data_IF_578991057886
#
_entry.id   IF_578991057886
#
_cell.length_a   1.000
_cell.length_b   1.000
_cell.length_c   1.000
_cell.angle_alpha   90.00
_cell.angle_beta   90.00
_cell.angle_gamma   90.00
#
_symmetry.space_group_name_H-M   'P 1'
#
loop_
_entity.id
_entity.type
_entity.pdbx_description
1 polymer ?
#
# COMPACT_ATOMS: atom_id res chain seq x y z
N UNK A 1 24.52 -14.50 83.41
CA UNK A 1 23.91 -14.78 82.11
C UNK A 1 24.29 -13.91 80.69
N UNK A 2 24.74 -14.04 79.93
CA UNK A 2 24.68 -13.14 78.69
C UNK A 2 23.74 -13.10 77.37
N UNK A 3 22.89 -12.75 77.48
CA UNK A 3 21.53 -12.40 76.33
C UNK A 3 22.05 -11.28 75.30
N UNK A 4 22.49 -12.13 74.21
CA UNK A 4 23.34 -11.67 73.12
C UNK A 4 21.91 -11.07 72.51
N UNK A 5 21.28 -9.92 72.08
CA UNK A 5 20.65 -9.37 71.41
C UNK A 5 21.34 -8.77 70.10
N UNK A 6 20.54 -9.20 69.23
CA UNK A 6 21.13 -8.85 67.52
C UNK A 6 19.91 -7.93 67.10
N UNK A 7 20.81 -6.56 67.12
CA UNK A 7 19.65 -5.68 66.30
C UNK A 7 19.29 -6.33 65.13
N UNK A 8 18.18 -6.64 64.67
CA UNK A 8 17.42 -6.42 63.13
C UNK A 8 17.62 -4.69 62.51
N UNK A 9 18.51 -4.76 61.52
CA UNK A 9 18.61 -3.72 60.76
C UNK A 9 17.83 -3.87 59.40
N UNK A 10 16.94 -3.22 59.60
CA UNK A 10 16.20 -3.20 58.43
C UNK A 10 16.56 -2.69 57.05
N UNK A 11 17.71 -2.15 56.74
CA UNK A 11 18.09 -1.47 55.65
C UNK A 11 18.28 -2.05 54.56
N UNK A 12 17.80 -3.91 54.28
CA UNK A 12 17.53 -3.98 52.55
C UNK A 12 16.24 -3.67 52.47
N UNK A 13 15.02 -3.26 53.30
CA UNK A 13 13.58 -3.28 53.04
C UNK A 13 13.07 -1.97 51.42
N UNK A 14 14.55 -1.45 51.32
CA UNK A 14 14.19 -0.46 50.28
C UNK A 14 14.46 -1.02 48.69
N UNK A 15 15.54 -2.13 48.92
CA UNK A 15 16.36 -2.01 47.47
C UNK A 15 15.39 -2.56 46.38
N UNK A 16 14.59 -3.31 47.08
CA UNK A 16 13.73 -4.48 45.79
C UNK A 16 12.56 -3.30 45.33
N UNK A 17 11.96 -2.62 45.94
CA UNK A 17 10.77 -1.49 45.50
C UNK A 17 11.88 -0.10 44.69
N UNK A 18 13.26 -0.23 45.72
CA UNK A 18 13.57 0.99 44.00
C UNK A 18 14.16 0.61 42.52
N UNK A 19 14.18 -0.93 43.19
CA UNK A 19 15.08 -1.84 41.41
C UNK A 19 13.44 -2.02 40.53
N UNK A 20 12.61 -1.85 41.61
CA UNK A 20 11.20 -2.19 40.59
C UNK A 20 10.92 -1.09 40.03
N UNK A 21 11.48 0.23 40.83
CA UNK A 21 10.58 1.26 40.07
C UNK A 21 11.90 1.80 39.01
N UNK A 22 12.93 1.72 39.00
CA UNK A 22 14.19 2.00 37.71
C UNK A 22 13.44 0.97 36.84
N UNK A 23 13.66 -0.25 37.26
CA UNK A 23 12.45 -1.54 36.13
C UNK A 23 11.47 -0.65 35.15
N UNK A 24 10.33 -0.24 36.05
CA UNK A 24 9.64 0.72 35.40
C UNK A 24 9.76 1.36 34.80
N UNK A 25 10.73 2.13 35.28
CA UNK A 25 10.58 3.32 34.36
C UNK A 25 11.56 3.19 33.01
N UNK A 26 12.47 2.00 32.94
CA UNK A 26 12.79 1.72 31.79
C UNK A 26 12.03 1.32 30.91
N UNK A 27 11.34 -0.05 31.29
CA UNK A 27 10.74 -0.24 30.64
C UNK A 27 9.11 0.86 30.44
N UNK A 28 8.57 1.63 30.63
CA UNK A 28 7.79 2.70 30.63
C UNK A 28 8.48 3.50 29.51
N UNK A 29 9.64 3.56 29.59
CA UNK A 29 10.72 4.77 28.52
C UNK A 29 10.61 4.08 27.27
N UNK A 30 10.95 2.56 27.31
CA UNK A 30 10.77 2.05 26.16
C UNK A 30 9.48 1.55 25.53
N UNK A 31 8.41 1.50 26.11
CA UNK A 31 6.95 1.33 25.46
C UNK A 31 6.56 2.57 24.84
N UNK A 32 7.43 3.88 25.11
CA UNK A 32 7.00 4.96 24.28
C UNK A 32 7.95 4.95 23.35
N UNK A 33 9.07 5.22 23.26
CA UNK A 33 10.67 5.59 22.49
C UNK A 33 10.88 4.30 22.09
N UNK A 34 10.61 3.20 22.20
CA UNK A 34 11.07 1.32 21.31
C UNK A 34 10.80 1.56 20.09
N UNK A 35 10.97 0.48 19.50
CA UNK A 35 11.12 0.35 17.67
C UNK A 35 9.50 -0.13 18.05
N UNK A 36 9.24 -0.88 18.66
CA UNK A 36 7.58 -1.65 18.93
C UNK A 36 7.03 -1.06 20.55
N UNK A 37 7.19 0.04 20.35
CA UNK A 37 6.34 1.14 21.42
C UNK A 37 5.25 1.70 20.76
N UNK A 38 4.62 2.25 21.47
CA UNK A 38 2.68 2.95 21.20
C UNK A 38 3.17 4.02 19.91
N UNK A 39 4.25 4.46 20.08
CA UNK A 39 4.05 5.48 18.52
C UNK A 39 4.86 4.90 17.38
N UNK A 40 5.40 4.01 17.52
CA UNK A 40 5.71 2.83 16.08
C UNK A 40 4.83 2.21 15.87
N UNK A 41 3.90 1.65 15.99
CA UNK A 41 2.40 1.11 15.98
C UNK A 41 2.09 2.59 15.27
N UNK A 42 1.65 3.34 15.94
CA UNK A 42 0.82 4.47 14.72
C UNK A 42 1.47 5.09 13.48
N UNK A 43 2.59 5.15 13.82
CA UNK A 43 3.57 5.05 12.26
C UNK A 43 3.25 3.96 11.14
N UNK A 44 3.43 2.97 12.02
CA UNK A 44 3.21 1.17 10.84
C UNK A 44 1.80 1.69 10.61
N UNK A 45 1.09 1.85 11.30
CA UNK A 45 -0.56 2.23 10.81
C UNK A 45 -1.06 3.27 9.59
N UNK A 46 -0.40 4.53 9.82
CA UNK A 46 -0.12 5.42 9.01
C UNK A 46 0.12 5.11 7.69
N UNK A 47 1.69 3.85 7.77
CA UNK A 47 2.22 3.81 6.80
C UNK A 47 1.34 2.89 5.87
N UNK A 48 0.47 1.76 6.58
CA UNK A 48 -0.48 0.69 5.86
C UNK A 48 -1.42 1.26 5.06
N UNK A 49 -1.99 2.16 6.07
CA UNK A 49 -2.94 2.95 5.31
C UNK A 49 -2.19 3.58 3.81
N UNK A 50 -1.06 4.50 3.85
CA UNK A 50 -1.23 5.17 2.69
C UNK A 50 -0.67 4.38 1.34
N UNK A 51 0.09 3.16 1.96
CA UNK A 51 0.14 1.32 1.18
C UNK A 51 -1.00 1.29 0.42
N UNK A 52 -1.99 0.63 1.26
CA UNK A 52 -3.30 0.56 1.23
C UNK A 52 -3.92 1.39 -0.24
N UNK A 53 -3.60 2.61 -0.09
CA UNK A 53 -4.20 4.13 -0.97
C UNK A 53 -3.77 3.67 -2.32
N UNK A 54 -2.45 3.65 -2.65
CA UNK A 54 -1.37 3.27 -3.72
C UNK A 54 -1.92 2.01 -4.30
N UNK A 55 -2.24 1.04 -3.65
CA UNK A 55 -2.62 -0.21 -4.05
C UNK A 55 -3.83 -0.33 -4.42
N UNK A 56 -4.66 0.09 -4.25
CA UNK A 56 -6.12 0.95 -4.80
C UNK A 56 -6.29 1.38 -5.91
N UNK A 57 -5.18 2.71 -6.28
CA UNK A 57 -5.04 3.07 -6.88
C UNK A 57 -4.41 2.20 -8.04
N UNK A 58 -3.06 1.85 -7.82
CA UNK A 58 -2.91 0.67 -9.07
C UNK A 58 -3.96 -0.70 -9.86
N UNK A 59 -4.37 -0.96 -8.72
CA UNK A 59 -5.49 -2.09 -9.12
C UNK A 59 -6.36 -1.59 -9.85
N UNK A 60 -7.19 0.23 -9.95
CA UNK A 60 -8.02 0.87 -10.03
C UNK A 60 -7.23 0.97 -11.84
N UNK A 61 -6.48 1.50 -11.63
CA UNK A 61 -5.82 1.48 -13.61
C UNK A 61 -5.35 -0.03 -14.01
N UNK A 62 -4.56 -0.95 -13.50
CA UNK A 62 -4.85 -2.12 -14.31
C UNK A 62 -6.31 -2.82 -14.21
N UNK A 63 -7.63 -3.00 -13.43
CA UNK A 63 -8.93 -3.69 -14.15
C UNK A 63 -9.02 -1.80 -15.15
N UNK A 64 -9.00 -0.88 -15.38
CA UNK A 64 -9.02 0.02 -16.66
C UNK A 64 -8.74 -0.36 -17.61
N UNK A 65 -6.93 -1.07 -17.60
CA UNK A 65 -6.42 -1.37 -18.91
C UNK A 65 -6.66 -2.69 -19.16
N UNK A 66 -7.11 -3.75 -17.93
CA UNK A 66 -7.80 -4.80 -18.48
C UNK A 66 -8.83 -4.76 -19.46
N UNK A 67 -9.75 -4.00 -18.84
CA UNK A 67 -11.04 -3.98 -19.68
C UNK A 67 -10.67 -3.22 -20.90
N UNK A 68 -9.93 -2.05 -21.37
CA UNK A 68 -9.74 -1.71 -22.83
C UNK A 68 -8.78 -2.61 -23.34
N UNK A 69 -8.03 -3.85 -22.60
CA UNK A 69 -7.32 -4.71 -23.47
C UNK A 69 -8.11 -5.67 -23.76
N UNK A 70 -9.75 -6.25 -22.54
CA UNK A 70 -10.47 -7.12 -23.02
C UNK A 70 -11.66 -6.42 -24.45
N UNK A 71 -11.59 -5.15 -24.41
CA UNK A 71 -11.95 -4.53 -25.85
C UNK A 71 -11.38 -5.09 -26.92
N UNK A 72 -10.15 -4.80 -26.99
CA UNK A 72 -9.27 -4.87 -27.66
C UNK A 72 -9.28 -6.54 -28.32
N UNK A 73 -9.56 -7.70 -27.62
CA UNK A 73 -9.25 -9.08 -27.40
C UNK A 73 -10.63 -9.96 -27.68
N UNK A 74 -11.71 -9.38 -28.28
CA UNK A 74 -12.34 -10.15 -28.86
C UNK A 74 -11.86 -10.52 -30.10
N UNK A 75 -12.29 -12.44 -30.11
CA UNK A 75 -11.66 -13.30 -31.21
C UNK A 75 -12.31 -13.32 -32.60
N UNK A 76 -12.37 -11.97 -32.54
CA UNK A 76 -13.22 -11.88 -34.08
C UNK A 76 -12.32 -9.72 -34.21
N UNK A 77 -11.53 -10.22 -34.72
CA UNK A 77 -10.97 -8.71 -35.31
C UNK A 77 -11.46 -8.94 -36.64
N UNK A 78 -12.67 -7.96 -36.63
CA UNK A 78 -13.47 -8.21 -38.19
C UNK A 78 -13.29 -7.61 -38.89
N UNK A 79 -13.28 -8.58 -40.09
CA UNK A 79 -12.68 -8.38 -41.57
C UNK A 79 -12.73 -7.05 -41.64
N UNK A 80 -13.68 -6.38 -41.24
CA UNK A 80 -14.37 -4.92 -41.43
C UNK A 80 -14.25 -3.60 -40.77
N UNK A 81 -12.94 -3.94 -39.78
CA UNK A 81 -12.14 -3.11 -39.05
C UNK A 81 -10.82 -3.46 -39.20
N UNK A 82 -10.52 -4.19 -40.23
CA UNK A 82 -9.25 -4.24 -40.86
C UNK A 82 -9.48 -3.52 -42.46
N UNK A 83 -10.59 -3.83 -42.76
CA UNK A 83 -11.06 -2.82 -44.14
C UNK A 83 -10.67 -1.59 -44.02
N UNK A 84 -11.29 -0.94 -42.86
CA UNK A 84 -11.63 0.61 -42.62
C UNK A 84 -10.26 0.86 -42.28
N UNK A 85 -9.33 0.21 -41.57
CA UNK A 85 -7.96 0.44 -41.71
C UNK A 85 -6.93 0.69 -43.21
N UNK A 86 -7.31 -0.40 -43.66
CA UNK A 86 -6.48 -0.53 -44.73
C UNK A 86 -6.55 0.45 -45.90
N UNK A 87 -8.24 0.67 -45.64
CA UNK A 87 -8.36 2.00 -46.70
C UNK A 87 -8.15 3.51 -46.03
N UNK A 88 -8.28 3.67 -44.81
CA UNK A 88 -7.67 4.91 -44.10
C UNK A 88 -5.98 4.73 -44.09
N UNK A 89 -5.54 3.94 -43.79
CA UNK A 89 -4.05 4.20 -44.09
C UNK A 89 -3.54 4.20 -45.22
N UNK A 90 -3.78 3.08 -45.92
CA UNK A 90 -3.44 2.60 -47.19
C UNK A 90 -3.90 3.57 -48.87
N UNK A 91 -5.05 3.97 -48.33
CA UNK A 91 -6.19 4.41 -49.60
C UNK A 91 -6.75 3.64 -50.31
N UNK A 92 -6.02 2.25 -49.34
CA UNK A 92 -7.20 0.33 -50.06
C UNK A 92 -8.08 0.70 -51.25
N UNK A 93 -8.81 0.87 -52.15
CA UNK A 93 -10.46 0.66 -52.88
C UNK A 93 -10.06 -0.14 -53.93
N UNK A 94 -11.04 -0.82 -53.93
CA UNK A 94 -11.32 -1.82 -55.07
C UNK A 94 -11.67 -0.98 -56.58
N UNK A 95 -10.82 -1.93 -57.61
CA UNK A 95 -10.82 -1.68 -58.76
C UNK A 95 -12.72 -0.39 -59.38
N UNK A 96 -13.68 -1.19 -58.52
CA UNK A 96 -14.84 -0.43 -59.14
C UNK A 96 -15.77 -0.18 -57.82
N UNK A 97 -15.03 0.86 -57.09
CA UNK A 97 -15.58 0.97 -55.70
C UNK A 97 -14.46 2.38 -55.43
N UNK A 98 -15.95 3.32 -54.68
CA UNK A 98 -15.44 4.84 -54.63
C UNK A 98 -15.37 5.38 -53.23
N UNK A 99 -14.53 5.74 -52.42
CA UNK A 99 -14.23 5.82 -51.02
C UNK A 99 -14.18 7.05 -50.56
N UNK A 100 -15.52 7.45 -49.78
CA UNK A 100 -15.68 8.65 -49.71
C UNK A 100 -15.00 9.59 -48.29
N UNK A 101 -13.78 9.95 -47.86
CA UNK A 101 -13.40 10.13 -46.62
C UNK A 101 -13.82 11.37 -46.16
N UNK A 102 -14.73 11.50 -45.35
CA UNK A 102 -15.40 12.65 -44.49
C UNK A 102 -14.64 13.44 -43.51
N UNK A 103 -14.66 14.79 -43.66
CA UNK A 103 -13.70 15.50 -42.54
C UNK A 103 -14.28 14.98 -41.09
N UNK A 104 -13.14 14.84 -40.34
CA UNK A 104 -13.87 14.55 -39.04
C UNK A 104 -13.78 16.08 -38.19
N UNK A 105 -15.04 16.18 -38.22
CA UNK A 105 -15.55 17.29 -37.47
C UNK A 105 -14.95 17.54 -35.69
N UNK A 106 -14.31 18.18 -35.75
CA UNK A 106 -14.00 18.85 -34.44
C UNK A 106 -15.50 19.22 -33.61
N UNK A 107 -15.57 17.94 -32.74
CA UNK A 107 -16.23 18.62 -31.51
C UNK A 107 -15.50 18.69 -30.23
#
# INVERSE_FOLDING_TARGET
>A
MWTRQHKQRNTGRLIIPSLCVAFLAYFGFHAYHGEFGIYSKYQLEAQTVALQGQLDAIKARRMELERRVRLMHEGTLEKDMLDEQARKALNLSQADEITIMLPTSAK
#
